data_IF_887549002766
#
_entry.id   IF_887549002766
#
_cell.length_a   1.000
_cell.length_b   1.000
_cell.length_c   1.000
_cell.angle_alpha   90.00
_cell.angle_beta   90.00
_cell.angle_gamma   90.00
#
_symmetry.space_group_name_H-M   'P 1'
#
loop_
_entity.id
_entity.type
_entity.pdbx_description
1 polymer ?
#
# COMPACT_ATOMS: atom_id res chain seq x y z
N UNK A 1 -40.20 -8.42 7.24
CA UNK A 1 -38.47 -8.25 6.90
C UNK A 1 -38.09 -7.91 5.67
N UNK A 2 -37.82 -7.43 4.42
CA UNK A 2 -37.57 -7.70 3.56
C UNK A 2 -36.44 -7.11 3.43
N UNK A 3 -35.08 -7.77 3.49
CA UNK A 3 -33.76 -7.53 3.26
C UNK A 3 -33.57 -6.84 1.42
N UNK A 4 -33.49 -5.40 1.88
CA UNK A 4 -33.20 -4.23 0.15
C UNK A 4 -31.91 -4.46 0.19
N UNK A 5 -31.44 -5.49 -1.45
CA UNK A 5 -30.36 -5.55 -2.27
C UNK A 5 -29.45 -4.57 -2.20
N UNK A 6 -27.96 -5.00 -1.38
CA UNK A 6 -26.53 -4.77 -1.55
C UNK A 6 -26.39 -3.97 -2.81
N UNK A 7 -25.98 -2.71 -2.96
CA UNK A 7 -25.43 -1.91 -4.11
C UNK A 7 -24.91 -2.72 -4.90
N UNK A 8 -25.70 -3.28 -6.31
CA UNK A 8 -25.09 -3.37 -7.03
C UNK A 8 -24.40 -2.87 -7.80
N UNK A 9 -23.06 -2.19 -8.02
CA UNK A 9 -21.95 -1.51 -8.12
C UNK A 9 -21.93 -2.51 -9.94
N UNK A 10 -22.43 -2.16 -11.20
CA UNK A 10 -22.10 -2.59 -12.46
C UNK A 10 -21.00 -1.84 -13.02
N UNK A 11 -19.44 -2.99 -12.43
CA UNK A 11 -18.50 -2.45 -13.00
C UNK A 11 -18.37 -2.74 -14.82
N UNK A 12 -18.35 -1.65 -15.55
CA UNK A 12 -18.60 -1.65 -17.01
C UNK A 12 -17.07 -2.61 -16.99
N UNK A 13 -17.46 -4.10 -17.68
CA UNK A 13 -16.68 -5.16 -18.16
C UNK A 13 -16.02 -4.44 -19.46
N UNK A 14 -15.06 -3.76 -19.80
CA UNK A 14 -14.55 -3.45 -21.03
C UNK A 14 -13.53 -4.60 -20.70
N UNK A 15 -13.23 -5.42 -21.62
CA UNK A 15 -12.37 -6.48 -21.72
C UNK A 15 -10.22 -5.90 -21.83
N UNK A 16 -10.06 -4.39 -21.69
CA UNK A 16 -9.35 -4.01 -21.41
C UNK A 16 -8.71 -3.77 -20.04
N UNK A 17 -9.09 -4.12 -19.14
CA UNK A 17 -8.60 -4.74 -17.55
C UNK A 17 -7.59 -5.50 -17.56
N UNK A 18 -6.98 -6.05 -18.45
CA UNK A 18 -5.37 -6.49 -18.50
C UNK A 18 -4.49 -5.72 -19.13
N UNK A 19 -4.98 -4.37 -19.82
CA UNK A 19 -3.77 -3.89 -20.72
C UNK A 19 -3.06 -2.99 -19.75
N UNK A 20 -1.90 -3.43 -19.87
CA UNK A 20 -1.16 -2.16 -19.04
C UNK A 20 -1.00 -0.66 -19.91
N UNK A 21 -0.95 0.13 -19.50
CA UNK A 21 -0.37 1.15 -19.85
C UNK A 21 1.31 1.46 -20.07
N UNK A 22 2.03 2.60 -20.36
CA UNK A 22 3.29 2.71 -20.68
C UNK A 22 4.21 1.97 -19.01
N UNK A 23 3.67 2.71 -18.16
CA UNK A 23 4.26 2.59 -16.86
C UNK A 23 3.71 1.28 -16.43
N UNK A 24 3.28 0.40 -16.90
CA UNK A 24 3.16 -0.98 -16.13
C UNK A 24 1.49 -1.09 -15.12
N UNK A 25 1.00 -0.02 -15.22
CA UNK A 25 -0.48 0.06 -14.39
C UNK A 25 -1.80 -0.46 -15.31
N UNK A 26 -2.34 -0.75 -14.80
CA UNK A 26 -3.66 -1.53 -14.63
C UNK A 26 -4.89 -0.26 -14.75
N UNK A 27 -5.93 -0.25 -15.31
CA UNK A 27 -6.70 0.84 -15.40
C UNK A 27 -6.56 1.26 -14.32
N UNK A 28 -7.14 0.68 -13.10
CA UNK A 28 -7.58 0.86 -11.79
C UNK A 28 -6.77 1.58 -11.17
N UNK A 29 -5.59 1.06 -11.48
CA UNK A 29 -3.92 1.49 -10.79
C UNK A 29 -3.50 3.03 -11.44
N UNK A 30 -3.76 2.70 -12.50
CA UNK A 30 -3.47 4.50 -13.62
C UNK A 30 -4.55 5.47 -12.89
N UNK A 31 -5.80 4.95 -12.98
CA UNK A 31 -6.58 6.06 -12.25
C UNK A 31 -6.38 6.84 -10.84
N UNK A 32 -5.88 5.37 -10.03
CA UNK A 32 -5.28 5.40 -8.59
C UNK A 32 -4.44 6.69 -8.38
N UNK A 33 -3.22 6.63 -9.39
CA UNK A 33 -1.98 7.43 -9.67
C UNK A 33 -2.29 8.87 -10.16
N UNK A 34 -2.90 8.80 -11.05
CA UNK A 34 -3.80 10.36 -11.62
C UNK A 34 -4.22 11.24 -10.33
N UNK A 35 -4.71 10.32 -9.51
CA UNK A 35 -5.18 11.16 -7.87
C UNK A 35 -4.21 11.32 -6.95
N UNK A 36 -2.93 11.42 -7.78
CA UNK A 36 -1.24 11.15 -6.77
C UNK A 36 -1.43 12.74 -5.92
N UNK A 37 -1.40 13.78 -6.37
CA UNK A 37 -1.61 14.82 -5.52
C UNK A 37 -2.58 15.26 -4.38
N UNK A 38 -3.32 14.46 -4.40
CA UNK A 38 -4.15 14.54 -3.35
C UNK A 38 -3.85 14.07 -2.04
N UNK A 39 -4.03 14.82 -1.00
CA UNK A 39 -3.76 14.29 0.26
C UNK A 39 -3.90 13.25 1.19
N UNK A 40 -5.37 13.01 0.74
CA UNK A 40 -5.96 12.14 1.28
C UNK A 40 -6.88 11.16 0.02
N UNK A 41 -6.85 9.91 0.06
CA UNK A 41 -7.34 8.72 -1.19
C UNK A 41 -7.72 7.93 -0.45
N UNK A 42 -9.24 8.10 -0.98
CA UNK A 42 -10.01 6.34 -0.51
C UNK A 42 -10.12 5.53 -2.10
N UNK A 43 -9.13 4.59 -1.83
CA UNK A 43 -9.03 3.21 -3.15
C UNK A 43 -10.26 2.81 -2.81
N UNK A 44 -11.48 3.16 -2.92
CA UNK A 44 -13.11 1.96 -3.33
C UNK A 44 -12.57 0.88 -5.23
N UNK A 45 -11.87 -0.21 -4.85
CA UNK A 45 -11.79 -1.61 -5.41
C UNK A 45 -11.71 -2.48 -5.64
N UNK A 46 -12.41 -3.67 -6.20
CA UNK A 46 -12.59 -4.77 -6.19
C UNK A 46 -11.47 -5.88 -5.50
N UNK A 47 -11.49 -6.81 -4.73
CA UNK A 47 -11.12 -8.02 -4.56
C UNK A 47 -10.10 -7.89 -6.28
N UNK A 48 -8.71 -8.79 -5.51
CA UNK A 48 -7.58 -8.76 -6.33
C UNK A 48 -7.30 -7.72 -8.29
N UNK A 49 -8.25 -6.93 -7.85
CA UNK A 49 -7.52 -5.73 -8.46
C UNK A 49 -6.67 -4.62 -8.91
N UNK A 50 -5.24 -5.51 -7.65
CA UNK A 50 -3.80 -5.14 -7.89
C UNK A 50 -3.64 -3.48 -6.98
N UNK A 51 -4.61 -3.46 -5.84
CA UNK A 51 -4.61 -2.26 -4.85
C UNK A 51 -3.52 -2.11 -4.18
N UNK A 52 -2.91 -3.01 -3.53
CA UNK A 52 -1.48 -2.87 -3.40
C UNK A 52 -0.27 -2.24 -3.94
N UNK A 53 -0.26 -2.89 -5.20
CA UNK A 53 0.00 -2.32 -6.02
C UNK A 53 0.14 -1.23 -6.80
N UNK A 54 -1.34 -0.52 -6.80
CA UNK A 54 -2.00 0.84 -6.56
C UNK A 54 -0.90 2.16 -5.51
N UNK A 55 -0.81 1.51 -4.35
CA UNK A 55 -0.59 2.26 -3.23
C UNK A 55 1.12 1.99 -3.29
N UNK A 56 1.55 1.10 -3.46
CA UNK A 56 2.93 1.20 -4.18
C UNK A 56 3.69 2.48 -5.38
N UNK A 57 2.78 2.77 -6.05
CA UNK A 57 2.84 3.77 -7.06
C UNK A 57 3.17 4.96 -6.16
N UNK A 58 1.97 5.36 -5.89
CA UNK A 58 1.88 6.57 -5.12
C UNK A 58 2.52 6.42 -4.04
N UNK A 59 3.09 5.73 -3.25
CA UNK A 59 4.03 5.75 -2.01
C UNK A 59 5.48 6.12 -2.65
N UNK A 60 6.22 5.54 -3.77
CA UNK A 60 7.17 6.33 -4.70
C UNK A 60 6.62 7.38 -4.96
N UNK A 61 6.02 7.72 -5.79
CA UNK A 61 5.93 9.28 -6.40
C UNK A 61 5.88 10.03 -5.37
N UNK A 62 4.99 9.86 -3.86
CA UNK A 62 5.60 11.32 -2.54
C UNK A 62 6.71 10.61 -1.84
N UNK A 63 7.43 9.55 -2.61
CA UNK A 63 8.72 9.57 -1.58
C UNK A 63 9.59 10.31 -2.50
N UNK A 64 9.53 10.43 -4.07
CA UNK A 64 10.29 10.58 -4.83
C UNK A 64 10.56 12.30 -5.45
N UNK A 65 9.38 12.46 -6.15
CA UNK A 65 8.72 13.58 -6.40
C UNK A 65 8.34 14.58 -6.03
N UNK A 66 7.72 14.13 -4.75
CA UNK A 66 6.72 15.31 -3.92
C UNK A 66 7.31 15.04 -2.31
N UNK A 67 9.01 15.14 -2.34
CA UNK A 67 9.58 15.01 -0.94
C UNK A 67 9.53 14.68 0.48
N UNK A 68 7.96 14.18 0.12
CA UNK A 68 8.20 12.86 1.57
C UNK A 68 9.08 12.04 1.78
N UNK A 69 9.04 11.87 2.98
CA UNK A 69 10.25 10.98 3.53
C UNK A 69 10.26 9.72 3.83
N UNK A 70 8.67 9.46 4.72
CA UNK A 70 8.58 7.84 4.73
C UNK A 70 7.71 7.44 4.33
N UNK A 71 7.02 6.35 3.89
CA UNK A 71 5.53 5.24 3.87
C UNK A 71 5.53 4.82 5.22
N UNK A 72 4.41 4.59 5.41
CA UNK A 72 4.13 3.61 6.23
C UNK A 72 2.79 3.02 5.55
N UNK A 73 2.88 1.24 5.76
CA UNK A 73 1.56 0.31 4.94
C UNK A 73 1.13 -0.05 6.56
N UNK A 74 0.06 0.17 7.50
CA UNK A 74 -0.63 -0.28 7.57
C UNK A 74 -1.80 -1.53 7.24
N UNK A 75 -1.66 -2.62 7.66
CA UNK A 75 -2.48 -3.80 7.17
C UNK A 75 -3.17 -4.85 8.01
N UNK A 76 -4.17 -4.87 8.45
CA UNK A 76 -5.07 -5.74 9.35
C UNK A 76 -4.69 -7.14 9.57
N UNK A 77 -3.99 -7.80 8.93
CA UNK A 77 -3.52 -8.67 9.10
C UNK A 77 -2.00 -9.19 8.79
N UNK A 78 -1.21 -9.63 9.32
CA UNK A 78 -0.03 -10.36 8.80
C UNK A 78 -0.06 -10.93 7.53
N UNK A 79 -0.71 -11.61 7.08
CA UNK A 79 -0.90 -12.29 5.52
C UNK A 79 -0.74 -11.50 4.80
N UNK A 80 -1.51 -10.34 4.92
CA UNK A 80 -2.08 -8.57 4.12
C UNK A 80 -0.30 -8.18 3.62
N UNK A 81 0.40 -8.33 4.11
CA UNK A 81 1.34 -7.74 4.41
C UNK A 81 2.41 -8.54 3.20
N UNK A 82 2.26 -9.43 3.07
CA UNK A 82 2.91 -10.34 1.88
C UNK A 82 2.40 -9.37 0.60
N UNK A 83 1.66 -8.70 0.20
CA UNK A 83 0.88 -8.14 -1.03
C UNK A 83 1.59 -7.06 -1.07
N UNK A 84 2.73 -6.57 -0.53
CA UNK A 84 3.65 -5.54 -0.50
C UNK A 84 5.23 -5.79 0.07
N UNK A 85 5.76 -7.29 -0.69
CA UNK A 85 7.24 -7.90 -0.95
C UNK A 85 7.14 -6.66 -2.12
N UNK A 86 8.73 -7.02 -2.10
CA UNK A 86 9.57 -6.20 -2.91
C UNK A 86 8.77 -6.78 -4.33
N UNK A 87 9.08 -5.62 -5.01
CA UNK A 87 8.41 -5.78 -6.13
C UNK A 87 8.75 -4.88 -7.57
N UNK A 88 9.36 -5.24 -8.67
CA UNK A 88 10.56 -4.77 -9.75
C UNK A 88 9.37 -3.95 -10.79
N UNK A 89 9.30 -2.95 -10.70
CA UNK A 89 8.15 -1.85 -10.63
C UNK A 89 9.05 -1.04 -12.11
N UNK A 90 10.12 -0.90 -12.32
CA UNK A 90 10.77 -0.28 -13.61
C UNK A 90 10.99 -1.33 -14.84
N UNK A 91 11.10 -2.58 -14.69
CA UNK A 91 11.06 -3.85 -15.12
C UNK A 91 9.63 -3.43 -16.16
N UNK A 92 8.42 -2.54 -15.44
CA UNK A 92 7.09 -2.68 -16.69
C UNK A 92 7.57 -0.69 -16.82
N UNK A 93 8.41 -0.06 -16.96
CA UNK A 93 8.35 1.31 -17.10
C UNK A 93 7.84 2.43 -16.15
N UNK A 94 8.00 1.65 -14.80
CA UNK A 94 7.77 2.82 -13.61
C UNK A 94 9.52 3.42 -13.49
N UNK A 95 9.24 4.33 -12.28
CA UNK A 95 10.79 5.16 -12.09
C UNK A 95 11.47 4.51 -11.04
N UNK A 96 10.82 3.74 -10.28
CA UNK A 96 11.30 3.61 -9.05
C UNK A 96 10.82 1.99 -8.53
N UNK A 97 11.86 1.21 -7.77
CA UNK A 97 11.39 -0.51 -7.38
C UNK A 97 10.69 -0.11 -6.31
N UNK A 98 9.51 -1.23 -5.78
CA UNK A 98 9.23 -0.98 -4.37
C UNK A 98 10.27 -1.78 -3.60
N UNK A 99 11.07 -1.40 -2.71
CA UNK A 99 11.74 -2.48 -1.32
C UNK A 99 11.65 -2.11 -0.17
N UNK A 100 11.69 -3.14 0.76
CA UNK A 100 11.24 -3.19 1.73
C UNK A 100 12.24 -3.56 2.54
N UNK A 101 13.01 -3.52 3.09
CA UNK A 101 14.06 -3.69 3.83
C UNK A 101 13.04 -4.59 5.19
N UNK A 102 13.85 -6.14 5.31
CA UNK A 102 13.29 -7.56 6.18
C UNK A 102 13.33 -6.64 7.58
N UNK A 103 14.10 -5.58 8.12
CA UNK A 103 13.90 -5.15 9.41
C UNK A 103 12.88 -4.40 9.85
N UNK A 104 12.63 -3.84 8.99
CA UNK A 104 11.25 -2.78 9.01
C UNK A 104 10.00 -3.46 8.09
N UNK A 105 10.23 -4.88 8.05
CA UNK A 105 8.97 -5.14 7.35
C UNK A 105 8.32 -6.00 9.03
N UNK A 106 7.49 -5.48 9.62
CA UNK A 106 6.87 -5.60 11.02
C UNK A 106 5.71 -6.78 10.89
N UNK A 107 5.31 -6.83 9.71
CA UNK A 107 4.10 -8.09 9.35
C UNK A 107 5.08 -9.33 9.18
N UNK A 108 6.26 -9.83 9.62
CA UNK A 108 7.19 -11.04 9.14
C UNK A 108 6.99 -11.57 11.27
N UNK A 109 6.89 -12.74 11.87
CA UNK A 109 6.98 -13.36 12.78
C UNK A 109 8.22 -13.10 13.39
N UNK A 110 8.24 -12.73 14.45
CA UNK A 110 9.44 -12.70 15.55
C UNK A 110 9.75 -11.54 16.05
N UNK A 111 10.22 -11.23 17.64
CA UNK A 111 10.74 -9.79 17.78
C UNK A 111 9.43 -8.67 18.62
N UNK A 112 8.08 -9.11 18.99
CA UNK A 112 6.75 -9.00 19.21
C UNK A 112 7.12 -7.53 20.26
N UNK A 113 8.08 -7.74 21.37
CA UNK A 113 8.32 -6.57 22.16
C UNK A 113 9.34 -5.54 21.47
N UNK A 114 9.66 -6.22 20.22
CA UNK A 114 10.35 -4.89 20.14
C UNK A 114 10.10 -3.84 18.80
N UNK A 115 8.98 -4.57 18.00
CA UNK A 115 8.35 -3.68 17.36
C UNK A 115 8.08 -2.07 16.98
N UNK A 116 7.69 -1.64 18.30
CA UNK A 116 7.42 0.07 18.86
C UNK A 116 8.43 0.44 18.73
N UNK A 117 9.86 -0.75 19.52
CA UNK A 117 11.30 0.07 19.47
C UNK A 117 11.92 0.33 17.67
N UNK A 118 11.50 -0.55 16.89
CA UNK A 118 12.00 -0.56 15.61
C UNK A 118 11.09 0.49 14.71
N UNK A 119 9.56 0.72 15.24
CA UNK A 119 8.98 1.93 14.87
C UNK A 119 9.69 2.81 15.12
N UNK A 120 9.59 3.08 16.14
CA UNK A 120 10.66 4.72 16.53
C UNK A 120 12.00 4.42 15.63
N UNK A 121 12.99 3.42 15.95
CA UNK A 121 14.31 4.01 14.95
C UNK A 121 14.11 3.95 13.74
N UNK A 122 12.66 3.32 12.70
CA UNK A 122 11.96 3.89 12.13
C UNK A 122 11.90 5.30 11.57
N UNK A 123 11.63 5.97 12.29
CA UNK A 123 11.23 7.49 12.35
C UNK A 123 12.55 8.38 11.85
N UNK A 124 13.57 7.72 12.86
CA UNK A 124 15.08 8.28 12.54
C UNK A 124 16.18 7.63 11.86
N UNK A 125 15.70 6.67 11.21
CA UNK A 125 16.42 5.71 10.17
C UNK A 125 16.39 6.40 8.49
N UNK A 126 17.81 6.56 7.73
CA UNK A 126 17.23 6.85 6.15
C UNK A 126 16.74 5.79 5.82
N UNK A 127 16.15 4.72 5.97
CA UNK A 127 14.83 3.56 5.15
C UNK A 127 13.67 4.88 5.64
N UNK A 128 12.93 4.48 4.42
CA UNK A 128 11.82 4.57 3.72
C UNK A 128 10.50 4.22 3.64
N UNK A 129 10.66 2.91 3.95
CA UNK A 129 9.25 2.40 3.78
C UNK A 129 8.94 1.09 5.07
N UNK A 130 8.15 1.08 5.84
CA UNK A 130 7.51 -0.03 7.01
C UNK A 130 5.99 -0.58 7.00
N UNK A 131 6.34 -1.59 7.10
CA UNK A 131 4.75 -2.34 6.94
C UNK A 131 4.56 -2.64 8.37
N UNK A 132 3.65 -2.65 8.80
CA UNK A 132 2.92 -3.00 10.05
C UNK A 132 1.68 -3.57 9.92
N UNK A 133 1.49 -4.27 10.87
CA UNK A 133 -0.27 -5.20 11.36
C UNK A 133 -0.98 -4.52 12.31
N UNK A 134 -2.05 -4.02 12.53
CA UNK A 134 -3.13 -3.58 12.78
C UNK A 134 -3.27 -3.79 14.47
N UNK A 135 -2.79 -4.89 14.77
CA UNK A 135 -2.39 -5.68 16.23
C UNK A 135 -1.99 -4.62 17.21
N UNK A 136 -1.03 -3.19 16.78
CA UNK A 136 0.04 -2.68 17.58
C UNK A 136 -0.37 -1.45 17.95
N UNK A 137 -1.15 -0.77 16.72
CA UNK A 137 -1.34 0.61 16.31
C UNK A 137 -2.45 1.22 17.68
N UNK A 138 -2.90 0.21 18.58
CA UNK A 138 -3.60 0.35 20.03
C UNK A 138 -2.17 0.65 21.30
N UNK A 139 -1.29 1.59 20.98
CA UNK A 139 -0.35 1.98 21.97
C UNK A 139 -0.99 3.44 22.94
N UNK A 140 -1.67 3.04 23.86
CA UNK A 140 -2.17 4.20 24.57
C UNK A 140 -3.55 5.04 24.40
N UNK A 141 -4.74 4.44 24.27
CA UNK A 141 -5.95 4.85 25.39
C UNK A 141 -5.69 5.34 26.57
N UNK A 142 -5.30 6.29 27.06
CA UNK A 142 -5.24 6.87 28.49
C UNK A 142 -6.86 6.42 29.36
N UNK A 143 -7.33 5.33 29.79
CA UNK A 143 -7.84 5.70 31.06
C UNK A 143 -7.21 4.98 32.56
#
# INVERSE_FOLDING_TARGET
MKMANLLTVNYKQSGKSSNLNSMGMREMQARAYDARDAQYLLLKAPPASGKSRALMFLGLDKLHKQGLKKVIVAVPEMSIGASFKDTKLTEHGFFADWTVQPSYNLCIPGGEDQKVKTFVRFMSDSVVICLLHRGWIAARGTE
#
